data_IF_860558207104
#
_entry.id   IF_860558207104
#
_cell.length_a   1.000
_cell.length_b   1.000
_cell.length_c   1.000
_cell.angle_alpha   90.00
_cell.angle_beta   90.00
_cell.angle_gamma   90.00
#
_symmetry.space_group_name_H-M   'P 1'
#
loop_
_entity.id
_entity.type
_entity.pdbx_description
1 polymer ?
#
# COMPACT_ATOMS: atom_id res chain seq x y z
N UNK A 1 13.20 -65.07 -51.93
CA UNK A 1 13.69 -64.77 -53.24
C UNK A 1 13.65 -63.34 -53.63
N UNK A 2 14.63 -62.06 -52.95
CA UNK A 2 13.76 -60.67 -53.50
C UNK A 2 13.08 -60.26 -53.29
N UNK A 3 12.73 -58.83 -52.41
CA UNK A 3 13.27 -57.99 -52.05
C UNK A 3 12.81 -56.99 -53.48
N UNK A 4 11.24 -55.69 -52.88
CA UNK A 4 11.83 -54.81 -53.28
C UNK A 4 11.38 -54.09 -52.03
N UNK A 5 12.31 -53.06 -51.85
CA UNK A 5 11.66 -51.85 -50.59
C UNK A 5 11.23 -50.69 -51.49
N UNK A 6 9.60 -50.27 -50.68
CA UNK A 6 9.62 -48.77 -50.87
C UNK A 6 8.95 -48.41 -49.53
N UNK A 7 10.43 -47.19 -48.91
CA UNK A 7 9.89 -46.54 -47.92
C UNK A 7 8.59 -45.60 -47.89
N UNK A 8 7.38 -45.10 -46.91
CA UNK A 8 6.64 -44.58 -46.44
C UNK A 8 6.53 -43.56 -45.60
N UNK A 9 7.97 -43.09 -45.52
CA UNK A 9 7.93 -42.30 -44.08
C UNK A 9 7.27 -40.67 -44.52
N UNK A 10 6.08 -40.42 -44.08
CA UNK A 10 5.84 -38.95 -43.85
C UNK A 10 5.67 -38.75 -42.54
N UNK A 11 6.74 -38.12 -42.07
CA UNK A 11 6.96 -37.16 -41.11
C UNK A 11 6.30 -36.24 -40.81
N UNK A 12 5.17 -36.48 -40.39
CA UNK A 12 4.72 -34.99 -39.82
C UNK A 12 5.22 -34.30 -38.86
N UNK A 13 5.61 -33.37 -39.09
CA UNK A 13 6.12 -32.61 -38.26
C UNK A 13 4.90 -31.75 -37.57
N UNK A 14 5.21 -31.92 -36.09
CA UNK A 14 3.51 -31.56 -35.35
C UNK A 14 4.24 -29.78 -35.44
N UNK A 15 3.03 -28.42 -35.46
CA UNK A 15 3.24 -28.01 -35.22
C UNK A 15 4.19 -27.05 -34.38
N UNK A 16 4.65 -25.84 -35.10
CA UNK A 16 5.60 -25.07 -34.14
C UNK A 16 4.83 -24.68 -33.27
N UNK A 17 5.80 -24.90 -31.88
CA UNK A 17 5.19 -24.80 -30.19
C UNK A 17 4.98 -22.88 -30.27
N UNK A 18 3.63 -22.79 -30.28
CA UNK A 18 3.60 -21.48 -29.78
C UNK A 18 5.21 -20.73 -28.60
N UNK A 19 5.53 -19.58 -29.17
CA UNK A 19 6.28 -19.24 -28.65
C UNK A 19 5.69 -18.85 -26.84
N UNK A 20 6.29 -19.93 -25.62
CA UNK A 20 6.03 -19.37 -24.04
C UNK A 20 6.60 -18.18 -23.62
N UNK A 21 5.89 -17.11 -23.87
CA UNK A 21 6.18 -16.03 -23.30
C UNK A 21 6.42 -16.33 -21.90
N UNK A 22 7.85 -16.30 -21.34
CA UNK A 22 7.98 -16.27 -20.54
C UNK A 22 6.84 -15.84 -18.90
N UNK A 23 6.45 -16.33 -17.95
CA UNK A 23 5.88 -15.74 -16.74
C UNK A 23 6.21 -14.96 -16.42
N UNK A 24 5.68 -13.92 -16.68
CA UNK A 24 6.30 -12.36 -15.68
C UNK A 24 6.93 -13.07 -13.96
N UNK A 25 7.81 -12.08 -13.72
CA UNK A 25 8.09 -12.12 -12.31
C UNK A 25 7.07 -12.23 -11.39
N UNK A 26 7.34 -13.16 -10.08
CA UNK A 26 8.24 -14.45 -9.71
C UNK A 26 8.49 -15.23 -10.40
N UNK A 27 7.75 -15.73 -11.71
CA UNK A 27 7.03 -16.87 -11.96
C UNK A 27 8.13 -17.14 -13.14
N UNK A 28 9.07 -16.46 -13.98
CA UNK A 28 9.88 -16.56 -14.66
C UNK A 28 11.64 -17.24 -14.14
N UNK A 29 11.61 -17.58 -12.84
CA UNK A 29 12.75 -18.29 -12.20
C UNK A 29 13.71 -16.94 -12.03
N UNK A 30 13.68 -15.74 -12.57
CA UNK A 30 14.29 -15.15 -12.90
C UNK A 30 14.49 -14.39 -11.17
N UNK A 31 15.79 -14.16 -10.33
CA UNK A 31 16.30 -14.16 -8.95
C UNK A 31 16.61 -12.58 -8.51
N UNK A 32 15.78 -11.79 -9.88
CA UNK A 32 15.87 -10.36 -9.88
C UNK A 32 14.88 -9.94 -10.85
N UNK A 33 14.23 -8.39 -10.63
CA UNK A 33 13.51 -7.79 -11.47
C UNK A 33 14.53 -6.91 -11.96
N UNK A 34 14.23 -6.53 -13.94
CA UNK A 34 14.69 -5.59 -14.48
C UNK A 34 14.89 -4.37 -13.70
N UNK A 35 15.60 -3.28 -13.25
CA UNK A 35 15.60 -2.19 -12.44
C UNK A 35 14.78 -1.21 -13.34
N UNK A 36 13.91 -0.96 -13.26
CA UNK A 36 13.44 0.32 -14.55
C UNK A 36 13.86 1.46 -14.12
N UNK A 37 14.75 2.35 -15.00
CA UNK A 37 14.55 3.44 -13.68
C UNK A 37 13.55 4.28 -14.21
N UNK A 38 12.98 5.26 -12.94
CA UNK A 38 11.43 5.96 -12.86
C UNK A 38 12.41 7.35 -13.51
N UNK A 39 12.07 7.56 -14.42
CA UNK A 39 12.10 9.19 -15.26
C UNK A 39 11.21 9.72 -14.16
N UNK A 40 11.22 11.36 -13.78
CA UNK A 40 10.59 12.44 -13.38
C UNK A 40 9.93 13.01 -14.83
N UNK A 41 8.65 12.61 -14.67
CA UNK A 41 7.25 13.35 -15.82
C UNK A 41 6.82 14.32 -14.97
N UNK A 42 6.67 14.30 -13.85
CA UNK A 42 5.89 15.46 -13.00
C UNK A 42 6.80 16.46 -12.46
N UNK A 43 6.70 17.77 -13.28
CA UNK A 43 7.17 18.57 -13.19
C UNK A 43 7.52 19.77 -11.79
N UNK A 44 5.99 19.57 -11.05
CA UNK A 44 5.80 20.12 -9.91
C UNK A 44 4.66 19.83 -9.42
N UNK A 45 4.68 19.69 -8.01
CA UNK A 45 3.26 18.93 -7.35
C UNK A 45 3.59 19.25 -5.86
N UNK A 46 2.27 19.86 -4.61
CA UNK A 46 2.23 20.10 -3.85
C UNK A 46 1.86 18.49 -2.68
N UNK A 47 2.71 18.06 -2.48
CA UNK A 47 2.60 16.85 -1.28
C UNK A 47 2.40 16.98 0.17
N UNK A 48 1.02 16.53 0.57
CA UNK A 48 0.39 16.62 1.74
C UNK A 48 1.24 15.35 2.61
N UNK A 49 2.34 14.90 3.30
CA UNK A 49 2.38 13.91 4.20
C UNK A 49 2.00 13.67 5.59
N UNK A 50 0.94 12.44 6.05
CA UNK A 50 0.33 12.94 7.00
C UNK A 50 0.69 11.59 8.10
N UNK A 51 1.76 11.75 8.86
CA UNK A 51 2.09 11.06 9.74
C UNK A 51 1.04 10.43 10.79
N UNK A 52 0.68 8.87 10.70
CA UNK A 52 -0.03 8.44 11.49
C UNK A 52 -0.24 7.60 12.40
N UNK A 53 1.33 7.08 12.83
CA UNK A 53 1.58 6.95 14.42
C UNK A 53 1.30 8.04 15.59
N UNK A 54 1.42 7.37 16.59
CA UNK A 54 1.50 8.41 17.87
C UNK A 54 2.59 8.97 18.42
N UNK A 55 2.12 10.54 18.47
CA UNK A 55 3.50 11.09 18.79
C UNK A 55 3.37 11.85 20.25
N UNK A 56 2.49 11.27 21.43
CA UNK A 56 2.68 11.92 22.12
C UNK A 56 1.04 11.11 23.45
N UNK A 57 1.35 11.20 24.45
CA UNK A 57 0.20 10.90 25.66
C UNK A 57 -1.53 11.30 24.85
N UNK A 58 -1.42 12.49 24.65
CA UNK A 58 -2.36 13.13 23.78
C UNK A 58 -3.37 12.36 22.86
N UNK A 59 -2.17 11.57 21.74
CA UNK A 59 -2.81 10.38 21.09
C UNK A 59 -3.36 9.13 21.48
N UNK A 60 -3.24 8.64 21.92
CA UNK A 60 -3.29 7.99 23.44
C UNK A 60 -4.61 7.73 23.47
N UNK A 61 -5.11 6.65 23.41
CA UNK A 61 -6.98 6.11 24.41
C UNK A 61 -6.14 5.92 25.67
N UNK A 62 -7.50 5.66 26.32
CA UNK A 62 -7.56 4.88 27.73
C UNK A 62 -6.95 3.59 27.75
N UNK A 63 -7.20 2.55 26.40
CA UNK A 63 -6.91 1.61 26.10
C UNK A 63 -5.32 1.33 26.62
N UNK A 64 -4.69 2.17 25.91
CA UNK A 64 -3.26 2.15 25.41
C UNK A 64 -2.54 2.87 26.70
N UNK A 65 -3.17 3.76 27.54
CA UNK A 65 -2.88 4.27 28.57
C UNK A 65 -2.19 3.12 29.79
N UNK A 66 -3.56 2.33 29.85
CA UNK A 66 -4.16 1.10 30.62
C UNK A 66 -2.83 0.01 30.46
N UNK A 67 -2.78 -0.44 29.18
CA UNK A 67 -1.58 -1.22 28.82
C UNK A 67 -0.17 -0.97 29.02
N UNK A 68 0.16 0.30 28.67
CA UNK A 68 1.46 0.62 28.50
C UNK A 68 1.86 1.04 30.04
N UNK A 69 1.15 1.81 30.64
CA UNK A 69 1.15 2.44 31.71
C UNK A 69 2.83 3.18 32.24
N UNK A 70 3.47 2.49 33.00
CA UNK A 70 4.91 3.21 32.83
C UNK A 70 5.82 3.03 31.54
N UNK A 71 5.07 2.36 30.66
CA UNK A 71 6.06 2.00 29.66
C UNK A 71 5.67 2.96 28.38
N UNK A 72 4.61 4.03 28.41
CA UNK A 72 4.03 4.99 27.82
C UNK A 72 4.94 5.71 27.21
N UNK A 73 5.93 6.05 27.81
CA UNK A 73 7.27 7.05 27.12
C UNK A 73 7.93 6.22 26.10
N UNK A 74 8.51 4.79 26.73
CA UNK A 74 9.36 3.98 25.48
C UNK A 74 8.36 3.70 23.83
N UNK A 75 7.57 3.39 24.62
CA UNK A 75 6.48 3.16 23.41
C UNK A 75 6.09 3.99 22.45
N UNK A 76 6.26 5.48 22.93
CA UNK A 76 5.82 6.66 22.22
C UNK A 76 7.14 6.77 21.63
N UNK A 77 8.09 6.80 22.25
CA UNK A 77 9.53 6.79 21.67
C UNK A 77 10.09 5.51 20.31
N UNK A 78 9.48 4.66 20.69
CA UNK A 78 9.71 3.88 19.46
C UNK A 78 8.81 3.96 18.25
N UNK A 79 7.07 4.99 18.45
CA UNK A 79 6.17 5.25 17.58
C UNK A 79 6.95 6.66 16.78
N UNK A 80 7.61 7.24 17.25
CA UNK A 80 8.31 8.42 16.69
C UNK A 80 9.87 7.97 15.96
N UNK A 81 10.27 6.98 16.07
CA UNK A 81 11.07 6.31 15.33
C UNK A 81 10.64 5.81 13.95
N UNK A 82 9.72 4.48 14.19
CA UNK A 82 9.15 4.22 13.35
C UNK A 82 8.81 5.35 12.11
N UNK A 83 8.07 6.51 12.93
CA UNK A 83 6.86 7.25 11.70
C UNK A 83 8.25 8.29 10.96
N UNK A 84 9.88 8.36 11.84
CA UNK A 84 10.63 9.23 11.14
C UNK A 84 10.79 8.63 9.82
N UNK A 85 10.94 7.26 9.80
CA UNK A 85 11.59 6.00 8.66
C UNK A 85 10.55 6.18 7.55
N UNK A 86 9.37 6.05 8.14
CA UNK A 86 8.12 6.00 7.45
C UNK A 86 8.02 7.34 6.07
N UNK A 87 7.94 8.48 7.09
CA UNK A 87 7.82 9.63 6.56
C UNK A 87 9.36 9.81 5.50
N UNK A 88 10.54 10.12 6.06
CA UNK A 88 12.22 9.63 5.41
C UNK A 88 11.47 9.00 3.78
N UNK A 89 10.86 7.68 4.27
CA UNK A 89 10.55 6.61 2.60
C UNK A 89 10.18 7.37 2.00
N UNK A 90 8.87 8.25 2.25
CA UNK A 90 7.46 8.57 1.39
C UNK A 90 8.27 10.11 1.07
N UNK A 91 9.00 10.49 1.68
CA UNK A 91 9.74 11.68 1.01
C UNK A 91 10.62 11.50 -0.47
N UNK A 92 11.48 10.40 0.19
CA UNK A 92 12.25 10.55 -1.07
C UNK A 92 11.25 9.51 -2.04
N UNK A 93 10.40 8.77 -1.68
CA UNK A 93 9.89 8.38 -2.87
C UNK A 93 9.08 9.90 -3.85
N UNK A 94 8.47 10.51 -3.29
CA UNK A 94 8.03 11.90 -3.78
C UNK A 94 9.56 12.82 -4.61
N UNK A 95 10.48 12.62 -3.77
CA UNK A 95 11.91 13.24 -4.96
C UNK A 95 12.37 12.77 -5.81
N UNK A 96 11.86 10.94 -6.32
CA UNK A 96 12.40 10.43 -7.22
C UNK A 96 11.47 10.45 -8.38
N UNK A 97 10.15 10.59 -7.82
CA UNK A 97 8.96 10.91 -9.03
C UNK A 97 8.63 12.40 -9.33
N UNK A 98 9.17 13.25 -8.94
CA UNK A 98 8.80 14.81 -8.98
C UNK A 98 10.29 15.61 -9.32
N UNK A 99 10.11 16.41 -10.56
CA UNK A 99 11.19 17.33 -10.43
C UNK A 99 11.37 18.49 -9.23
N UNK A 100 10.61 19.11 -9.62
CA UNK A 100 10.14 20.48 -7.93
C UNK A 100 9.28 19.76 -6.83
N UNK A 101 9.47 18.82 -6.15
CA UNK A 101 8.31 18.61 -4.95
C UNK A 101 8.65 20.07 -3.88
N UNK A 102 6.81 20.17 -3.94
CA UNK A 102 6.61 21.07 -2.35
C UNK A 102 6.20 20.28 -1.39
N UNK A 103 6.71 20.20 -0.88
CA UNK A 103 5.98 18.65 1.22
C UNK A 103 5.89 19.57 1.91
N UNK A 104 4.84 19.03 3.12
CA UNK A 104 4.67 19.57 4.36
C UNK A 104 4.60 18.30 5.00
N UNK A 105 4.82 17.84 6.04
CA UNK A 105 4.41 16.96 7.21
C UNK A 105 3.31 17.25 8.35
N UNK A 106 2.71 16.77 8.53
CA UNK A 106 1.22 16.94 9.31
C UNK A 106 0.93 15.87 9.86
N UNK A 107 0.25 15.48 11.03
CA UNK A 107 -0.35 14.60 11.98
C UNK A 107 -1.75 14.43 11.38
N UNK A 108 -2.11 13.41 11.99
CA UNK A 108 -3.48 13.05 11.80
C UNK A 108 -4.35 13.87 12.53
N UNK A 109 -3.71 14.17 13.74
CA UNK A 109 -4.92 15.15 14.32
C UNK A 109 -5.20 16.59 13.82
N UNK A 110 -4.00 16.93 13.14
CA UNK A 110 -3.99 18.60 12.52
C UNK A 110 -4.16 18.02 10.89
N UNK A 111 -4.79 17.43 10.44
CA UNK A 111 -4.63 16.60 8.81
C UNK A 111 -5.78 17.89 7.82
N UNK A 112 -6.77 18.13 8.62
CA UNK A 112 -7.51 19.21 7.94
C UNK A 112 -7.12 20.56 8.13
N UNK A 113 -6.56 20.95 9.01
CA UNK A 113 -6.30 22.57 9.75
C UNK A 113 -4.95 22.32 8.38
N UNK A 114 -3.75 21.19 8.28
CA UNK A 114 -3.18 21.61 7.59
C UNK A 114 -3.53 21.69 6.27
N UNK A 115 -4.09 20.58 5.52
CA UNK A 115 -4.80 20.63 4.20
C UNK A 115 -5.55 22.10 3.62
N UNK A 116 -5.88 22.30 4.81
CA UNK A 116 -6.60 24.03 4.13
C UNK A 116 -5.43 25.20 4.04
N UNK A 117 -4.84 25.03 4.97
CA UNK A 117 -3.77 25.81 4.73
C UNK A 117 -2.56 25.73 3.84
N UNK A 118 -2.07 24.47 3.67
CA UNK A 118 -0.84 24.45 2.70
C UNK A 118 -1.59 23.86 1.09
N UNK A 119 -2.74 23.65 0.83
CA UNK A 119 -3.57 23.49 0.07
C UNK A 119 -3.02 22.33 -0.91
N UNK A 120 -2.67 21.35 -0.72
CA UNK A 120 -1.87 20.36 -1.27
C UNK A 120 -2.61 19.74 -2.65
N UNK A 121 -1.84 19.16 -3.22
CA UNK A 121 -2.46 18.40 -4.58
C UNK A 121 -2.78 17.18 -4.72
N UNK A 122 -1.94 16.46 -3.77
CA UNK A 122 -1.87 15.28 -3.26
C UNK A 122 -1.60 15.12 -1.33
N UNK A 123 -2.27 13.96 -1.19
CA UNK A 123 -1.99 13.47 0.00
C UNK A 123 -1.53 12.34 -0.08
N UNK A 124 -0.37 11.90 1.02
CA UNK A 124 0.21 10.59 1.29
C UNK A 124 -0.34 10.37 2.81
N UNK A 125 -0.50 9.15 3.47
CA UNK A 125 -1.09 8.77 4.45
C UNK A 125 0.14 7.45 5.01
N UNK A 126 0.63 8.06 5.91
CA UNK A 126 1.85 6.87 6.50
C UNK A 126 1.40 5.40 6.88
N UNK A 127 1.83 4.20 7.06
CA UNK A 127 1.30 3.37 7.96
C UNK A 127 0.97 3.73 9.30
N UNK A 128 0.59 3.19 10.17
CA UNK A 128 0.19 2.62 11.40
C UNK A 128 1.30 2.08 11.97
N UNK A 129 1.73 1.87 13.64
CA UNK A 129 2.19 0.63 14.14
C UNK A 129 1.06 -0.32 14.95
N UNK A 130 0.29 0.38 15.42
CA UNK A 130 -0.77 -0.14 16.53
C UNK A 130 -1.87 0.10 16.12
N UNK A 131 -3.04 -1.06 16.72
CA UNK A 131 -4.45 -1.14 16.23
C UNK A 131 -4.64 -0.08 16.67
N UNK A 132 -6.20 0.39 16.18
CA UNK A 132 -7.01 1.76 16.24
C UNK A 132 -7.65 1.83 17.40
N UNK A 133 -7.60 0.80 18.48
CA UNK A 133 -8.39 1.03 19.94
C UNK A 133 -7.41 1.91 20.69
N UNK A 134 -5.81 2.00 20.04
CA UNK A 134 -4.96 2.79 21.23
C UNK A 134 -4.71 4.07 20.89
N UNK A 135 -5.74 4.62 19.82
CA UNK A 135 -5.21 5.92 19.27
C UNK A 135 -6.61 6.55 19.69
N UNK A 136 -6.43 7.50 20.52
CA UNK A 136 -7.61 8.76 20.87
C UNK A 136 -8.73 8.41 20.11
N UNK A 137 -9.75 8.32 20.69
CA UNK A 137 -10.92 8.49 19.61
C UNK A 137 -11.40 9.28 19.13
N UNK A 138 -10.86 10.69 19.28
CA UNK A 138 -11.30 11.86 19.12
C UNK A 138 -10.70 12.22 17.46
N UNK A 139 -9.04 11.61 17.92
CA UNK A 139 -8.33 11.75 16.54
C UNK A 139 -8.72 11.40 15.72
N UNK A 140 -8.87 9.54 15.85
CA UNK A 140 -9.73 8.88 14.49
C UNK A 140 -10.73 9.43 13.98
N UNK A 141 -11.65 10.33 14.85
CA UNK A 141 -12.72 10.96 14.32
C UNK A 141 -12.67 11.93 13.37
N UNK A 142 -11.75 13.05 13.83
CA UNK A 142 -10.90 14.20 13.42
C UNK A 142 -10.83 13.65 11.50
N UNK A 143 -9.79 12.63 11.79
CA UNK A 143 -9.47 12.30 10.87
C UNK A 143 -10.68 11.34 9.53
N UNK A 144 -11.55 10.89 10.08
CA UNK A 144 -12.83 10.16 9.10
C UNK A 144 -13.82 11.44 9.25
N UNK A 145 -14.03 12.53 9.70
CA UNK A 145 -14.22 13.71 9.25
C UNK A 145 -13.93 14.24 8.09
N UNK A 146 -12.46 14.56 7.80
CA UNK A 146 -11.42 15.15 6.83
C UNK A 146 -11.65 13.54 5.68
N UNK A 147 -11.33 12.91 5.79
CA UNK A 147 -11.11 12.03 4.51
C UNK A 147 -12.08 11.82 4.04
N UNK A 148 -13.88 11.98 4.72
CA UNK A 148 -14.77 12.08 3.93
C UNK A 148 -15.62 12.76 3.21
N UNK A 149 -15.10 14.30 3.44
CA UNK A 149 -14.83 15.57 2.96
C UNK A 149 -14.20 15.79 1.52
N UNK A 150 -13.12 15.36 1.93
CA UNK A 150 -11.50 15.88 1.24
C UNK A 150 -12.02 15.45 -0.39
N UNK A 151 -11.92 16.28 -1.60
CA UNK A 151 -11.58 15.85 -3.11
C UNK A 151 -10.11 16.15 -3.36
N UNK A 152 -9.38 15.70 -2.53
CA UNK A 152 -8.04 15.82 -2.59
C UNK A 152 -7.19 14.56 -2.47
N UNK A 153 -6.52 14.02 -4.11
CA UNK A 153 -6.40 12.65 -4.43
C UNK A 153 -5.21 11.90 -2.81
N UNK A 154 -5.98 10.53 -2.34
CA UNK A 154 -5.25 10.35 -1.12
C UNK A 154 -4.63 9.05 -1.76
N UNK A 155 -3.56 8.88 -1.17
CA UNK A 155 -2.73 7.23 -1.42
C UNK A 155 -2.39 7.08 0.06
N UNK A 156 -3.14 5.88 0.51
CA UNK A 156 -2.77 5.57 2.12
C UNK A 156 -1.95 4.27 2.06
N UNK A 157 -1.00 3.90 2.59
CA UNK A 157 -0.08 2.93 2.71
C UNK A 157 -0.51 2.02 4.12
N UNK A 158 -0.29 0.96 4.07
CA UNK A 158 -0.35 -0.37 5.02
C UNK A 158 -1.92 0.45 6.24
N UNK A 159 -1.18 0.62 7.30
CA UNK A 159 -1.96 0.71 8.04
C UNK A 159 -3.12 2.07 7.89
N UNK A 160 -2.66 2.93 7.05
CA UNK A 160 -3.46 4.25 7.05
C UNK A 160 -4.27 3.88 5.89
N UNK A 161 -4.70 2.97 5.36
CA UNK A 161 -5.20 2.04 3.92
C UNK A 161 -6.38 1.98 4.99
N UNK A 162 -6.39 0.67 5.91
CA UNK A 162 -6.84 0.41 7.09
C UNK A 162 -7.76 1.56 8.16
N UNK A 163 -7.23 2.60 8.16
CA UNK A 163 -7.83 3.83 8.78
C UNK A 163 -8.69 4.68 7.62
N UNK A 164 -8.33 4.51 6.41
CA UNK A 164 -9.48 4.73 5.35
C UNK A 164 -10.62 4.21 5.14
N UNK A 165 -10.32 2.92 5.21
CA UNK A 165 -11.32 2.18 5.47
C UNK A 165 -12.15 2.23 6.32
N UNK A 166 -12.10 2.01 7.78
CA UNK A 166 -12.27 2.21 8.85
C UNK A 166 -13.32 3.84 8.69
N UNK A 167 -12.95 4.82 8.36
CA UNK A 167 -13.50 6.23 8.32
C UNK A 167 -14.72 5.80 7.26
N UNK A 168 -15.13 4.79 6.55
CA UNK A 168 -16.17 4.69 5.29
C UNK A 168 -17.20 3.33 6.60
N UNK A 169 -16.80 2.89 7.65
CA UNK A 169 -17.06 1.78 7.95
C UNK A 169 -16.79 0.21 7.76
N UNK A 170 -15.74 0.43 6.86
CA UNK A 170 -15.32 -0.88 6.95
C UNK A 170 -14.31 -1.51 8.12
N UNK A 171 -15.03 -3.25 8.31
CA UNK A 171 -14.22 -3.59 9.47
C UNK A 171 -12.99 -4.11 9.65
N UNK A 172 -12.23 -3.68 10.34
CA UNK A 172 -10.77 -3.90 10.15
C UNK A 172 -10.51 -4.92 11.16
N UNK A 173 -10.13 -6.60 10.39
CA UNK A 173 -9.77 -7.53 11.56
C UNK A 173 -8.56 -8.31 10.89
N UNK A 174 -8.00 -8.80 11.49
CA UNK A 174 -6.48 -10.14 11.38
C UNK A 174 -6.76 -10.65 10.59
N UNK A 175 -6.10 -11.55 9.92
CA UNK A 175 -6.07 -12.78 8.72
C UNK A 175 -6.63 -13.93 9.09
N UNK A 176 -6.75 -14.44 10.89
CA UNK A 176 -7.60 -15.25 11.16
C UNK A 176 -8.74 -14.79 11.69
N UNK A 177 -9.48 -14.02 11.02
CA UNK A 177 -10.56 -12.62 11.46
C UNK A 177 -11.29 -12.31 12.44
N UNK A 178 -9.82 -12.40 13.36
CA UNK A 178 -10.37 -11.78 14.47
C UNK A 178 -10.46 -10.33 14.91
N UNK A 179 -10.76 -9.96 15.62
CA UNK A 179 -10.81 -8.47 16.35
C UNK A 179 -9.14 -8.30 16.52
N UNK A 180 -8.91 -6.71 16.08
CA UNK A 180 -7.66 -6.43 16.41
C UNK A 180 -7.01 -6.60 17.77
N UNK A 181 -7.90 -6.14 18.45
CA UNK A 181 -7.69 -6.61 19.97
C UNK A 181 -7.77 -7.63 20.84
N UNK A 182 -8.70 -8.45 20.20
CA UNK A 182 -8.52 -10.27 20.09
C UNK A 182 -7.32 -10.69 20.05
N UNK A 183 -6.34 -10.64 19.67
CA UNK A 183 -4.90 -11.14 18.65
C UNK A 183 -3.84 -9.70 18.98
N UNK A 184 -3.57 -9.57 19.53
CA UNK A 184 -2.74 -7.92 19.51
C UNK A 184 -0.80 -8.93 18.87
N UNK A 185 -0.50 -10.03 19.57
CA UNK A 185 0.58 -10.68 19.59
C UNK A 185 0.37 -11.68 18.81
N UNK A 186 1.82 -12.22 17.80
CA UNK A 186 1.96 -13.39 17.18
C UNK A 186 0.66 -13.82 15.78
N UNK A 187 0.62 -12.34 15.62
CA UNK A 187 -0.49 -12.40 14.63
C UNK A 187 -0.14 -13.00 13.78
N UNK A 188 -1.13 -14.32 12.98
CA UNK A 188 -0.72 -14.48 11.37
C UNK A 188 -0.33 -13.87 10.39
N UNK A 189 0.99 -14.08 9.88
CA UNK A 189 1.43 -13.29 8.94
C UNK A 189 1.96 -13.75 7.22
N UNK A 190 1.26 -12.79 6.36
CA UNK A 190 1.49 -13.73 4.54
C UNK A 190 2.27 -12.53 4.21
N UNK A 191 3.02 -13.44 3.51
CA UNK A 191 4.03 -12.84 3.13
C UNK A 191 4.69 -13.54 1.42
N UNK A 192 4.37 -12.49 0.93
CA UNK A 192 4.20 -12.48 -0.51
C UNK A 192 3.07 -12.36 -1.45
N UNK A 193 3.04 -12.17 -3.04
CA UNK A 193 2.35 -12.07 -3.50
C UNK A 193 0.83 -12.91 -3.98
N UNK A 194 -0.22 -12.85 -3.50
CA UNK A 194 -1.38 -13.50 -4.38
C UNK A 194 -1.59 -13.18 -5.57
N UNK A 195 -2.18 -13.97 -6.00
CA UNK A 195 -3.10 -14.01 -7.28
C UNK A 195 -4.81 -13.18 -6.86
N UNK A 196 -5.03 -12.24 -6.68
CA UNK A 196 -6.66 -11.40 -7.02
C UNK A 196 -7.24 -12.11 -7.87
N UNK A 197 -8.50 -12.49 -8.01
CA UNK A 197 -9.58 -12.91 -8.78
C UNK A 197 -10.42 -11.63 -8.64
N UNK A 198 -10.91 -10.88 -9.68
CA UNK A 198 -11.19 -9.98 -9.70
C UNK A 198 -13.23 -10.40 -10.23
N UNK A 199 -13.33 -10.45 -9.12
CA UNK A 199 -15.42 -11.23 -9.47
C UNK A 199 -15.92 -9.94 -10.27
N UNK A 200 -15.78 -8.66 -10.00
CA UNK A 200 -16.43 -7.64 -10.77
C UNK A 200 -15.52 -6.72 -11.47
N UNK A 201 -15.10 -7.09 -12.87
CA UNK A 201 -14.15 -6.74 -13.32
C UNK A 201 -15.14 -5.25 -14.11
N UNK A 202 -16.13 -4.54 -14.31
CA UNK A 202 -16.81 -4.04 -14.96
C UNK A 202 -16.57 -2.71 -13.64
N UNK A 203 -16.55 -3.24 -12.61
CA UNK A 203 -16.16 -1.50 -11.23
C UNK A 203 -15.58 -0.92 -12.22
N UNK A 204 -15.68 0.42 -12.05
CA UNK A 204 -14.98 1.35 -12.31
C UNK A 204 -13.50 1.63 -12.00
N UNK A 205 -13.51 0.74 -11.19
CA UNK A 205 -11.70 0.89 -10.23
C UNK A 205 -10.82 0.03 -11.02
N UNK A 206 -11.71 -0.90 -11.98
CA UNK A 206 -10.23 -1.76 -12.61
C UNK A 206 -10.20 -1.29 -13.96
N UNK A 207 -10.84 -0.29 -14.41
CA UNK A 207 -11.02 0.74 -16.19
C UNK A 207 -9.73 0.38 -16.42
N UNK A 208 -8.91 -0.44 -17.54
CA UNK A 208 -7.56 -0.50 -17.78
C UNK A 208 -6.91 -1.63 -17.36
N UNK A 209 -7.86 -2.31 -16.24
CA UNK A 209 -6.58 -3.33 -15.80
C UNK A 209 -6.73 -4.87 -17.10
N UNK A 210 -7.48 -4.91 -18.03
CA UNK A 210 -7.54 -5.96 -18.85
C UNK A 210 -6.65 -5.33 -20.29
N UNK A 211 -6.31 -4.36 -19.81
CA UNK A 211 -5.94 -3.61 -21.09
C UNK A 211 -4.47 -4.23 -21.57
N UNK A 212 -4.44 -4.96 -22.81
CA UNK A 212 -3.14 -5.80 -23.57
C UNK A 212 -1.98 -5.12 -23.27
N UNK A 213 -2.28 -3.40 -23.90
CA UNK A 213 -1.26 -2.56 -24.25
C UNK A 213 -1.15 -1.83 -23.08
N UNK A 214 -1.01 -1.94 -21.77
CA UNK A 214 -1.22 -1.36 -20.39
C UNK A 214 0.13 -1.43 -19.95
N UNK A 215 0.41 -2.85 -19.99
CA UNK A 215 2.11 -3.15 -19.73
C UNK A 215 3.11 -3.23 -20.90
N UNK A 216 2.84 -2.75 -22.44
CA UNK A 216 3.61 -2.49 -23.59
C UNK A 216 4.22 -1.02 -23.30
N UNK A 217 4.83 -0.55 -22.78
CA UNK A 217 5.51 0.61 -23.11
C UNK A 217 7.14 0.32 -23.38
#
# INVERSE_FOLDING_TARGET
MTEELLEFSIEEQPPPAEAVTALPFPHNQQTFCRYEPIEKQIESVRVLVVDSLLRNEDDMSDVARSDWGIAAVTEIKRERKIAGMAIENILSNIERLVVSPTTQVAHLASVGLAARQFKPEAIVISGTLRDFDYYNPAVIETFAEFIRATNIPVLAICGGHQLVGLSFGARVVTLDRLEQHQQRENRPLEYQYRFVRITQPQDPIFRGINDPAAGLW
#
